data_IF_679561470891
#
_entry.id   IF_679561470891
#
_cell.length_a   1.000
_cell.length_b   1.000
_cell.length_c   1.000
_cell.angle_alpha   90.00
_cell.angle_beta   90.00
_cell.angle_gamma   90.00
#
_symmetry.space_group_name_H-M   'P 1'
#
loop_
_entity.id
_entity.type
_entity.pdbx_description
1 polymer ?
#
# COMPACT_ATOMS: atom_id res chain seq x y z
N UNK A 1 -15.07 34.27 -19.12
CA UNK A 1 -14.14 32.96 -19.24
C UNK A 1 -13.33 32.28 -18.37
N UNK A 2 -13.79 31.33 -17.66
CA UNK A 2 -12.47 30.74 -16.92
C UNK A 2 -13.30 29.19 -16.01
N UNK A 3 -14.88 29.23 -15.64
CA UNK A 3 -15.12 28.14 -14.84
C UNK A 3 -15.32 26.56 -15.27
N UNK A 4 -15.36 26.58 -16.64
CA UNK A 4 -15.46 25.02 -16.82
C UNK A 4 -14.61 24.19 -17.31
N UNK A 5 -13.53 25.09 -17.73
CA UNK A 5 -11.87 24.90 -17.93
C UNK A 5 -11.37 24.30 -16.00
N UNK A 6 -11.79 24.77 -15.24
CA UNK A 6 -10.72 24.24 -14.11
C UNK A 6 -11.61 23.07 -14.04
N UNK A 7 -12.94 22.70 -14.09
CA UNK A 7 -13.94 21.13 -13.72
C UNK A 7 -13.34 20.41 -14.25
N UNK A 8 -12.90 20.17 -15.47
CA UNK A 8 -12.64 19.52 -16.73
C UNK A 8 -11.35 19.18 -16.12
N UNK A 9 -10.83 19.96 -15.65
CA UNK A 9 -9.14 19.97 -15.58
C UNK A 9 -9.35 18.92 -14.14
N UNK A 10 -9.57 19.51 -13.07
CA UNK A 10 -9.77 18.38 -11.95
C UNK A 10 -10.50 17.28 -12.10
N UNK A 11 -10.87 16.87 -13.10
CA UNK A 11 -12.10 15.77 -13.19
C UNK A 11 -10.47 14.99 -13.66
N UNK A 12 -9.91 15.34 -15.21
CA UNK A 12 -8.38 15.05 -15.62
C UNK A 12 -8.15 14.10 -14.56
N UNK A 13 -7.28 15.07 -13.95
CA UNK A 13 -6.72 14.56 -12.75
C UNK A 13 -7.03 13.79 -11.66
N UNK A 14 -8.18 13.68 -11.01
CA UNK A 14 -8.54 12.70 -10.47
C UNK A 14 -8.66 11.63 -10.93
N UNK A 15 -9.18 11.36 -12.72
CA UNK A 15 -9.12 9.99 -13.43
C UNK A 15 -7.87 9.34 -13.46
N UNK A 16 -6.88 10.51 -13.87
CA UNK A 16 -5.23 9.67 -13.90
C UNK A 16 -5.32 9.35 -12.71
N UNK A 17 -5.25 10.03 -11.58
CA UNK A 17 -4.53 9.25 -10.12
C UNK A 17 -5.33 8.17 -9.77
N UNK A 18 -6.84 8.30 -10.49
CA UNK A 18 -7.58 6.84 -9.84
C UNK A 18 -6.85 5.56 -10.75
N UNK A 19 -6.79 6.20 -11.94
CA UNK A 19 -6.37 4.75 -13.11
C UNK A 19 -4.65 4.39 -12.84
N UNK A 20 -3.87 5.60 -12.53
CA UNK A 20 -2.38 4.37 -11.87
C UNK A 20 -2.72 4.29 -10.43
N UNK A 21 -3.62 4.69 -9.63
CA UNK A 21 -3.91 3.65 -8.39
C UNK A 21 -4.82 2.26 -9.25
N UNK A 22 -5.62 1.91 -10.25
CA UNK A 22 -5.54 1.15 -10.45
C UNK A 22 -4.85 -0.09 -11.40
N UNK A 23 -4.01 0.67 -12.20
CA UNK A 23 -2.60 -0.02 -12.56
C UNK A 23 -1.75 -0.67 -11.06
N UNK A 24 -1.81 0.31 -10.12
CA UNK A 24 -0.74 -0.30 -8.80
C UNK A 24 -1.24 -1.48 -8.28
N UNK A 25 -2.91 -1.47 -8.25
CA UNK A 25 -3.24 -2.78 -7.57
C UNK A 25 -3.72 -3.85 -8.21
N UNK A 26 -3.80 -3.59 -9.69
CA UNK A 26 -3.93 -4.92 -10.84
C UNK A 26 -2.50 -5.52 -10.92
N UNK A 27 -1.48 -4.71 -10.85
CA UNK A 27 0.44 -5.36 -10.55
C UNK A 27 0.32 -6.44 -9.29
N UNK A 28 -0.18 -5.62 -8.45
CA UNK A 28 0.00 -6.48 -7.21
C UNK A 28 -0.63 -7.68 -6.87
N UNK A 29 -2.28 -7.64 -7.54
CA UNK A 29 -2.53 -9.26 -7.69
C UNK A 29 -2.27 -9.77 -8.20
N UNK A 30 -1.55 -9.50 -9.16
CA UNK A 30 -0.99 -10.20 -10.70
C UNK A 30 0.14 -11.16 -9.89
N UNK A 31 0.83 -10.22 -9.29
CA UNK A 31 2.08 -10.71 -8.47
C UNK A 31 1.20 -12.02 -7.47
N UNK A 32 0.45 -11.59 -6.69
CA UNK A 32 0.40 -12.25 -5.75
C UNK A 32 -0.29 -13.80 -6.23
N UNK A 33 -1.01 -13.21 -7.26
CA UNK A 33 -2.05 -14.56 -7.93
C UNK A 33 -0.50 -15.64 -8.27
N UNK A 34 0.50 -15.50 -8.58
CA UNK A 34 1.63 -16.18 -8.94
C UNK A 34 1.87 -17.20 -8.12
N UNK A 35 1.68 -17.14 -7.13
CA UNK A 35 1.23 -18.37 -6.12
C UNK A 35 0.05 -19.04 -6.10
N UNK A 36 -0.89 -18.77 -6.62
CA UNK A 36 -2.09 -19.44 -6.88
C UNK A 36 -3.24 -18.31 -6.52
N UNK A 37 -3.89 -18.43 -7.41
CA UNK A 37 -5.27 -18.03 -8.18
C UNK A 37 -6.24 -17.76 -7.29
N UNK A 38 -6.50 -18.71 -6.32
CA UNK A 38 -7.61 -18.99 -5.05
C UNK A 38 -7.16 -18.07 -3.89
N UNK A 39 -8.06 -17.06 -3.29
CA UNK A 39 -7.79 -16.21 -2.47
C UNK A 39 -8.25 -16.70 -1.03
N UNK A 40 -8.82 -17.83 -1.24
CA UNK A 40 -8.86 -18.57 0.06
C UNK A 40 -7.62 -19.36 0.63
N UNK A 41 -6.83 -20.06 -0.43
CA UNK A 41 -5.79 -20.58 -0.06
C UNK A 41 -4.30 -19.42 -0.14
N UNK A 42 -4.89 -17.84 -0.53
CA UNK A 42 -3.21 -17.33 -1.09
C UNK A 42 -3.59 -15.82 0.12
N UNK A 43 -2.99 -15.91 1.42
CA UNK A 43 -3.92 -14.70 1.77
C UNK A 43 -2.50 -13.42 1.10
N UNK A 44 -1.90 -13.61 0.69
CA UNK A 44 -1.10 -12.33 -0.10
C UNK A 44 -2.38 -12.08 -1.42
N UNK A 45 -2.70 -12.82 -1.93
CA UNK A 45 -3.74 -12.42 -3.06
C UNK A 45 -5.24 -11.51 -2.25
N UNK A 46 -5.55 -12.52 -1.01
CA UNK A 46 -6.69 -12.40 -0.58
C UNK A 46 -6.53 -10.33 0.05
N UNK A 47 -5.18 -10.17 0.75
CA UNK A 47 -5.10 -8.90 0.82
C UNK A 47 -4.95 -7.82 -0.12
N UNK A 48 -4.42 -8.15 -1.24
CA UNK A 48 -3.82 -7.62 -2.56
C UNK A 48 -5.72 -7.57 -3.37
N UNK A 49 -6.44 -7.88 -3.06
CA UNK A 49 -7.86 -7.89 -3.43
C UNK A 49 -8.90 -7.05 -2.63
N UNK A 50 -8.53 -7.26 -1.26
CA UNK A 50 -9.38 -6.07 -0.30
C UNK A 50 -8.77 -5.06 -0.27
N UNK A 51 -7.58 -4.16 -0.51
CA UNK A 51 -7.28 -3.59 -0.90
C UNK A 51 -7.46 -2.70 -2.02
N UNK A 52 -7.67 -3.46 -3.29
CA UNK A 52 -8.47 -2.93 -4.52
C UNK A 52 -9.69 -2.63 -4.34
N UNK A 53 -10.31 -3.74 -3.66
CA UNK A 53 -11.96 -3.13 -3.33
C UNK A 53 -12.62 -2.01 -2.70
N UNK A 54 -11.10 -1.67 -1.29
CA UNK A 54 -11.34 -0.40 -0.99
C UNK A 54 -11.07 0.85 -2.09
N UNK A 55 -10.22 0.98 -2.74
CA UNK A 55 -10.44 1.81 -3.72
C UNK A 55 -11.79 1.79 -4.73
N UNK A 56 -12.71 1.44 -5.14
CA UNK A 56 -13.55 0.77 -5.76
C UNK A 56 -13.35 -0.05 -7.28
N UNK A 57 -12.40 -0.89 -7.18
CA UNK A 57 -11.67 -1.14 -8.37
C UNK A 57 -13.26 -2.17 -9.06
N UNK A 58 -13.06 -2.36 -10.12
CA UNK A 58 -14.27 -3.15 -11.03
C UNK A 58 -13.60 -4.66 -10.33
N UNK A 59 -14.44 -5.51 -10.22
CA UNK A 59 -14.62 -7.09 -10.21
C UNK A 59 -13.49 -7.44 -11.25
N UNK A 60 -14.12 -7.45 -12.62
CA UNK A 60 -13.52 -7.59 -14.19
C UNK A 60 -12.09 -7.48 -13.66
N UNK A 61 -11.94 -6.12 -13.02
CA UNK A 61 -10.12 -5.82 -13.26
C UNK A 61 -9.22 -6.74 -12.56
N UNK A 62 -9.87 -6.93 -11.55
CA UNK A 62 -9.57 -7.52 -10.62
C UNK A 62 -8.91 -9.23 -11.25
N UNK A 63 -10.14 -9.89 -11.67
CA UNK A 63 -10.20 -10.94 -11.91
C UNK A 63 -9.45 -11.04 -13.23
N UNK A 64 -9.14 -10.29 -14.21
CA UNK A 64 -8.44 -10.42 -15.35
C UNK A 64 -6.56 -10.11 -14.65
N UNK A 65 -6.52 -9.19 -13.54
CA UNK A 65 -5.42 -9.37 -13.19
C UNK A 65 -5.32 -10.99 -12.05
N UNK A 66 -6.12 -11.33 -11.54
CA UNK A 66 -5.64 -12.76 -11.16
C UNK A 66 -5.27 -13.95 -12.60
N UNK A 67 -5.70 -13.70 -13.40
CA UNK A 67 -5.95 -14.35 -14.83
C UNK A 67 -4.68 -14.42 -15.06
N UNK A 68 -3.85 -13.09 -15.22
CA UNK A 68 -2.73 -12.91 -15.58
C UNK A 68 -1.43 -13.38 -14.76
N UNK A 69 -1.90 -13.17 -13.28
CA UNK A 69 -0.62 -13.85 -12.29
C UNK A 69 -0.62 -15.46 -12.61
N UNK A 70 -1.92 -15.98 -12.51
CA UNK A 70 -1.86 -17.90 -12.74
C UNK A 70 -1.04 -17.59 -14.07
N UNK A 71 -1.38 -17.45 -15.03
CA UNK A 71 -0.65 -17.69 -16.62
C UNK A 71 -2.41 -17.74 -17.55
N UNK A 72 -3.42 -17.76 -16.98
CA UNK A 72 -3.95 -18.10 -17.81
C UNK A 72 -4.49 -17.08 -19.01
N UNK A 73 -4.17 -16.02 -18.83
CA UNK A 73 -4.13 -14.83 -19.30
C UNK A 73 -2.45 -14.17 -19.90
N UNK A 74 -2.26 -14.42 -21.36
CA UNK A 74 -0.57 -14.00 -22.01
C UNK A 74 -0.64 -12.43 -21.53
N UNK A 75 0.47 -12.25 -20.59
CA UNK A 75 0.88 -10.86 -20.29
C UNK A 75 2.46 -10.70 -19.64
N UNK A 76 2.43 -8.95 -19.92
CA UNK A 76 3.74 -9.18 -19.13
C UNK A 76 3.89 -9.57 -17.53
N UNK A 77 5.05 -10.04 -17.28
CA UNK A 77 5.54 -11.07 -16.26
C UNK A 77 5.85 -9.38 -15.01
N UNK A 78 5.05 -9.05 -13.75
CA UNK A 78 6.17 -8.34 -12.93
C UNK A 78 6.67 -8.85 -12.01
N UNK A 79 7.93 -8.45 -11.19
CA UNK A 79 8.59 -8.76 -10.26
C UNK A 79 9.06 -7.50 -8.95
N UNK A 80 9.21 -8.16 -8.29
CA UNK A 80 9.35 -7.18 -7.32
C UNK A 80 10.71 -6.46 -7.18
N UNK A 81 10.81 -5.15 -7.01
CA UNK A 81 12.09 -4.83 -6.77
C UNK A 81 12.52 -3.76 -4.94
N UNK A 82 12.88 -4.12 -4.66
CA UNK A 82 13.48 -3.65 -3.31
C UNK A 82 14.83 -2.95 -3.55
N UNK A 83 14.94 -0.97 -3.52
CA UNK A 83 16.27 -0.47 -2.95
C UNK A 83 15.88 0.26 -2.22
N UNK A 84 17.40 0.55 -2.15
CA UNK A 84 17.66 1.16 -0.75
C UNK A 84 18.26 2.31 -0.50
N UNK A 85 18.24 2.88 0.22
CA UNK A 85 19.10 4.52 -0.09
C UNK A 85 19.33 5.09 0.54
N UNK A 86 19.87 6.39 1.14
CA UNK A 86 19.89 8.02 1.73
C UNK A 86 19.25 9.18 0.29
N UNK A 87 18.17 9.41 0.94
CA UNK A 87 17.94 10.84 0.57
C UNK A 87 18.83 11.65 0.79
N UNK A 88 18.32 13.45 0.63
CA UNK A 88 18.78 14.47 1.27
C UNK A 88 18.92 14.00 2.52
N UNK A 89 19.94 15.16 3.54
CA UNK A 89 20.42 15.23 4.79
C UNK A 89 20.57 13.49 4.95
N UNK A 90 20.63 12.72 4.46
CA UNK A 90 20.93 11.53 4.85
C UNK A 90 19.75 10.87 5.67
N UNK A 91 18.38 11.13 5.38
CA UNK A 91 17.36 10.40 5.66
C UNK A 91 17.43 8.94 4.72
N UNK A 92 17.10 8.05 5.37
CA UNK A 92 16.91 6.43 4.93
C UNK A 92 15.83 6.61 4.47
N UNK A 93 15.91 5.85 2.65
CA UNK A 93 14.84 5.52 2.42
C UNK A 93 15.14 3.74 1.62
N UNK A 94 13.61 3.82 1.82
CA UNK A 94 13.30 2.53 0.87
C UNK A 94 12.23 2.17 -0.27
N UNK A 95 12.67 2.15 -1.33
CA UNK A 95 11.42 1.52 -2.54
C UNK A 95 11.34 0.94 -2.92
N UNK A 96 9.83 0.47 -2.70
CA UNK A 96 9.43 -0.76 -2.98
C UNK A 96 8.80 -0.68 -5.08
N UNK A 97 8.97 -1.33 -6.14
CA UNK A 97 8.62 -1.56 -7.01
C UNK A 97 8.07 -2.62 -7.50
N UNK A 98 6.78 -2.52 -8.09
CA UNK A 98 6.30 -3.57 -9.30
C UNK A 98 6.89 -3.11 -10.80
N UNK A 99 7.43 -4.29 -11.12
CA UNK A 99 7.75 -3.55 -12.48
C UNK A 99 7.89 -5.12 -13.84
N UNK A 100 7.46 -4.40 -15.18
CA UNK A 100 7.60 -5.62 -16.14
C UNK A 100 8.93 -5.00 -16.82
N UNK A 101 9.69 -4.58 -16.53
CA UNK A 101 11.69 -4.58 -16.56
C UNK A 101 12.35 -3.55 -15.63
N UNK A 102 12.77 -4.70 -15.50
CA UNK A 102 13.79 -4.61 -14.10
C UNK A 102 15.34 -3.12 -14.31
N UNK A 103 15.58 -3.54 -15.04
CA UNK A 103 16.47 -2.66 -15.98
C UNK A 103 16.01 -1.31 -16.42
N UNK A 104 14.92 -1.19 -16.67
CA UNK A 104 14.17 0.33 -16.87
C UNK A 104 13.37 0.96 -15.18
N UNK A 105 13.53 0.27 -14.64
CA UNK A 105 12.96 0.89 -13.37
C UNK A 105 14.37 0.59 -12.58
N UNK A 106 15.52 0.12 -12.45
CA UNK A 106 16.34 0.26 -11.50
C UNK A 106 17.20 1.74 -11.97
N UNK A 107 17.76 1.49 -13.61
CA UNK A 107 17.95 2.83 -13.96
C UNK A 107 17.16 4.40 -13.85
N UNK A 108 16.05 4.10 -13.85
CA UNK A 108 14.95 5.43 -13.34
C UNK A 108 15.23 6.00 -11.81
N UNK A 109 15.60 4.38 -10.32
CA UNK A 109 15.09 4.76 -9.46
C UNK A 109 16.39 5.49 -9.49
N UNK A 110 17.69 5.25 -9.91
CA UNK A 110 19.07 5.65 -9.35
C UNK A 110 19.03 6.69 -9.91
N UNK A 111 18.81 7.34 -11.08
CA UNK A 111 18.88 9.02 -11.62
C UNK A 111 17.54 9.82 -10.73
N UNK A 112 16.72 8.90 -10.29
CA UNK A 112 15.88 10.05 -9.38
C UNK A 112 16.55 10.55 -8.22
N UNK A 113 17.70 8.94 -7.91
CA UNK A 113 18.14 9.34 -6.53
C UNK A 113 19.80 10.38 -6.97
N UNK A 114 19.97 10.54 -7.86
CA UNK A 114 21.47 10.93 -8.34
C UNK A 114 20.53 12.45 -8.35
N UNK A 115 19.56 12.92 -9.42
CA UNK A 115 19.03 14.14 -9.50
C UNK A 115 18.72 15.00 -8.22
N UNK A 116 18.08 14.45 -7.30
CA UNK A 116 17.50 14.76 -5.79
C UNK A 116 18.77 14.84 -4.36
N UNK A 117 19.91 14.21 -4.97
CA UNK A 117 21.18 15.25 -3.92
C UNK A 117 21.16 13.77 -3.26
N UNK A 118 20.43 12.32 -3.37
CA UNK A 118 20.53 11.38 -2.56
C UNK A 118 21.45 10.52 -2.81
N UNK A 119 21.94 9.26 -2.75
CA UNK A 119 22.63 7.95 -3.24
C UNK A 119 21.96 6.53 -3.14
N UNK A 120 21.90 6.33 -3.97
CA UNK A 120 21.38 4.63 -4.12
C UNK A 120 22.51 3.92 -3.40
N UNK A 121 22.04 2.89 -2.48
CA UNK A 121 23.10 1.94 -1.53
C UNK A 121 22.91 0.24 -1.70
N UNK A 122 23.42 -0.45 -1.12
CA UNK A 122 23.98 -1.50 -1.29
C UNK A 122 22.47 -1.99 -0.65
N UNK A 123 21.60 -3.18 -0.96
CA UNK A 123 20.74 -4.12 -0.54
C UNK A 123 21.05 -3.95 1.17
N UNK A 124 20.26 -3.75 1.82
CA UNK A 124 20.02 -4.24 3.27
C UNK A 124 21.15 -2.68 3.96
N UNK A 125 21.60 -1.79 2.89
CA UNK A 125 22.18 -0.58 3.60
C UNK A 125 21.42 0.42 4.82
N UNK A 126 19.74 0.24 4.67
CA UNK A 126 19.36 1.18 5.69
C UNK A 126 18.44 0.07 5.86
N UNK A 127 17.65 -1.28 5.44
CA UNK A 127 16.32 -1.57 5.56
C UNK A 127 16.20 -1.85 6.98
N UNK A 128 17.66 -2.38 8.27
CA UNK A 128 17.70 -2.70 9.82
C UNK A 128 17.03 -1.36 10.21
N UNK A 129 16.91 -0.22 9.76
CA UNK A 129 16.21 1.37 10.38
C UNK A 129 14.77 0.94 10.24
N UNK A 130 14.13 -0.11 9.67
CA UNK A 130 12.32 0.06 9.26
C UNK A 130 12.24 -1.31 9.62
N UNK A 131 10.68 -0.85 10.67
CA UNK A 131 9.98 -2.46 11.23
C UNK A 131 8.62 -2.31 10.06
N UNK A 132 8.10 -3.24 9.55
CA UNK A 132 7.05 -3.16 8.88
C UNK A 132 5.98 -3.35 10.00
N UNK A 133 5.06 -2.15 9.84
CA UNK A 133 4.06 -2.41 11.11
C UNK A 133 2.72 -2.15 10.02
N UNK A 134 1.02 -2.19 10.78
CA UNK A 134 -0.26 -2.57 10.50
C UNK A 134 -0.34 -0.95 11.26
N UNK A 135 -1.33 -0.28 10.60
CA UNK A 135 -1.48 1.39 10.89
C UNK A 135 -2.83 0.89 10.43
N UNK A 136 -3.76 1.48 11.88
CA UNK A 136 -5.51 1.53 11.73
C UNK A 136 -5.70 2.81 12.56
N UNK A 137 -5.79 4.04 11.30
CA UNK A 137 -6.67 5.49 11.51
C UNK A 137 -7.70 5.12 12.15
N UNK A 138 -7.88 6.21 13.01
CA UNK A 138 -9.36 6.28 13.73
C UNK A 138 -9.60 7.81 13.59
N UNK A 139 -10.83 8.76 13.27
CA UNK A 139 -10.76 9.59 13.35
C UNK A 139 -11.62 9.97 15.30
N UNK A 140 -10.66 11.11 15.60
CA UNK A 140 -10.95 11.79 16.59
C UNK A 140 -12.84 12.04 16.99
N UNK A 141 -13.69 11.35 17.30
CA UNK A 141 -14.76 12.28 17.49
C UNK A 141 -15.37 12.28 19.12
N UNK A 142 -16.23 12.85 19.64
CA UNK A 142 -16.20 13.21 21.04
C UNK A 142 -17.36 12.00 21.24
N UNK A 143 -17.12 10.97 20.79
CA UNK A 143 -18.17 9.82 21.48
C UNK A 143 -17.29 8.99 21.25
N UNK A 144 -16.07 8.47 21.20
CA UNK A 144 -14.85 7.72 21.25
C UNK A 144 -14.12 8.05 22.77
N UNK A 145 -13.87 7.49 23.63
CA UNK A 145 -13.45 7.54 24.91
C UNK A 145 -11.84 7.04 24.74
N UNK A 146 -10.71 7.80 24.52
CA UNK A 146 -9.63 7.54 24.55
C UNK A 146 -8.69 5.95 25.18
N UNK A 147 -8.86 6.12 26.34
CA UNK A 147 -8.92 4.90 27.58
C UNK A 147 -9.63 3.61 26.93
N UNK A 148 -10.52 3.80 26.70
CA UNK A 148 -11.62 2.24 26.30
C UNK A 148 -11.52 2.31 24.70
N UNK A 149 -10.67 3.08 24.30
CA UNK A 149 -10.13 2.70 22.60
C UNK A 149 -8.87 1.94 22.89
N UNK A 150 -8.18 2.99 23.62
CA UNK A 150 -6.78 1.98 24.01
C UNK A 150 -7.06 0.57 24.63
N UNK A 151 -7.76 0.13 25.29
CA UNK A 151 -7.97 -1.10 26.35
C UNK A 151 -8.28 -2.27 25.14
N UNK A 152 -9.55 -1.72 24.56
CA UNK A 152 -9.81 -2.51 23.34
C UNK A 152 -9.19 -2.99 22.41
N UNK A 153 -8.04 -1.82 22.14
CA UNK A 153 -6.74 -1.92 21.37
C UNK A 153 -5.83 -3.11 21.53
N UNK A 154 -5.51 -2.86 22.69
CA UNK A 154 -4.25 -4.10 23.33
C UNK A 154 -5.41 -5.11 23.63
N UNK A 155 -6.35 -5.49 23.54
CA UNK A 155 -7.28 -6.16 24.07
C UNK A 155 -6.72 -7.15 22.78
N UNK A 156 -7.34 -6.46 21.49
CA UNK A 156 -7.51 -7.14 20.28
C UNK A 156 -6.05 -8.10 19.59
N UNK A 157 -4.98 -6.89 20.11
CA UNK A 157 -3.62 -7.99 20.23
C UNK A 157 -2.27 -6.58 19.37
N UNK A 158 -3.01 -5.02 19.26
CA UNK A 158 -2.43 -4.13 18.66
C UNK A 158 -1.08 -4.18 19.95
N UNK A 159 0.16 -3.13 19.33
CA UNK A 159 1.06 -3.32 19.49
C UNK A 159 1.22 -1.93 20.75
N UNK A 160 0.67 -0.31 20.29
CA UNK A 160 0.84 0.60 20.98
C UNK A 160 -0.89 1.57 20.18
N UNK A 161 -0.92 2.18 20.56
CA UNK A 161 -1.97 3.55 19.94
C UNK A 161 -1.22 5.16 20.37
N UNK A 162 -1.15 5.68 19.41
CA UNK A 162 -0.17 7.06 19.13
C UNK A 162 -1.27 7.97 19.08
N UNK A 163 -1.78 9.05 19.78
CA UNK A 163 -2.61 10.13 20.15
C UNK A 163 -2.17 11.34 18.97
N UNK A 164 -3.17 11.45 18.28
CA UNK A 164 -2.85 13.04 17.16
C UNK A 164 -3.83 13.85 17.38
N UNK A 165 -3.71 15.19 17.06
CA UNK A 165 -4.63 16.42 17.46
C UNK A 165 -6.15 16.19 16.97
N UNK A 166 -6.06 14.92 15.91
CA UNK A 166 -7.96 14.79 15.03
C UNK A 166 -7.96 13.02 14.60
N UNK A 167 -7.01 12.74 15.37
CA UNK A 167 -7.06 11.05 15.04
C UNK A 167 -6.14 10.13 16.11
N UNK A 168 -6.74 8.82 16.25
CA UNK A 168 -5.55 7.50 16.81
C UNK A 168 -5.12 6.90 16.26
N UNK A 169 -4.01 6.91 15.80
CA UNK A 169 -2.92 5.76 15.34
C UNK A 169 -2.59 4.53 16.00
N UNK A 170 -3.59 3.35 15.79
CA UNK A 170 -2.99 1.93 16.46
C UNK A 170 -2.28 1.39 15.56
N UNK A 171 -1.05 0.89 16.15
CA UNK A 171 -0.08 0.31 15.54
C UNK A 171 -0.13 -1.49 15.92
N UNK A 172 -0.02 -1.75 15.07
CA UNK A 172 -0.18 -3.45 15.34
C UNK A 172 1.56 -4.37 14.32
N UNK A 173 1.78 -5.49 14.95
CA UNK A 173 2.07 -6.40 13.77
C UNK A 173 1.35 -6.48 12.60
N UNK A 174 1.89 -7.19 11.39
CA UNK A 174 0.89 -7.12 10.22
C UNK A 174 0.32 -7.86 9.71
N UNK A 175 0.87 -9.10 10.67
CA UNK A 175 0.19 -10.63 10.87
C UNK A 175 -1.56 -10.50 11.40
N UNK A 176 -1.36 -9.80 12.46
CA UNK A 176 -2.65 -9.11 13.42
C UNK A 176 -3.86 -7.71 12.94
N UNK A 177 -3.25 -7.20 11.77
CA UNK A 177 -3.51 -5.79 11.47
C UNK A 177 -5.34 -6.37 10.96
N UNK A 178 -5.65 -7.25 10.23
CA UNK A 178 -6.46 -7.35 10.14
C UNK A 178 -7.75 -8.03 11.36
N UNK A 179 -7.22 -8.44 11.85
CA UNK A 179 -7.85 -9.46 13.11
C UNK A 179 -8.33 -8.18 14.01
N UNK A 180 -7.35 -7.23 14.52
CA UNK A 180 -7.45 -6.11 15.26
C UNK A 180 -8.68 -4.41 14.34
N UNK A 181 -8.46 -4.64 13.16
CA UNK A 181 -9.40 -3.74 12.74
C UNK A 181 -10.75 -4.23 12.81
N UNK A 182 -10.83 -5.17 12.56
CA UNK A 182 -12.27 -6.18 12.94
C UNK A 182 -12.69 -6.08 13.77
N UNK A 183 -12.05 -6.61 15.05
CA UNK A 183 -12.17 -6.29 16.74
C UNK A 183 -12.80 -4.70 16.91
N UNK A 184 -11.77 -3.97 16.61
CA UNK A 184 -11.89 -2.43 16.79
C UNK A 184 -13.50 -2.09 16.26
N UNK A 185 -13.45 -2.11 14.54
CA UNK A 185 -15.00 -2.52 13.84
C UNK A 185 -16.26 -2.88 14.48
N UNK A 186 -15.90 -3.75 15.68
CA UNK A 186 -17.00 -4.42 15.69
C UNK A 186 -17.39 -4.16 17.39
N UNK A 187 -16.81 -3.22 17.93
CA UNK A 187 -16.73 -2.55 19.01
C UNK A 187 -17.71 -1.03 18.88
N UNK A 188 -17.51 -0.43 17.83
CA UNK A 188 -18.42 0.33 17.57
C UNK A 188 -17.36 1.77 16.48
#
# INVERSE_FOLDING_TARGET
>A
MGRHGTIAGRKAAQDSKRAAMFTKYARAITVAAKDGGDPEYNASLRLAIEKAKAISMPNDNINRAIKKGTGELAGETYEELKFEGYGVAGVAVIVEALTDNTNRTTSAVRSTFDKYGGNLGAPGCVSYMFSRKGIIMIEKTDDIDEDALLEAALEAGADDMVVHEDSFEIITDPSVHTEVHHALSDAG
#
